data_IF_453889326345
#
_entry.id   IF_453889326345
#
_cell.length_a   1.000
_cell.length_b   1.000
_cell.length_c   1.000
_cell.angle_alpha   90.00
_cell.angle_beta   90.00
_cell.angle_gamma   90.00
#
_symmetry.space_group_name_H-M   'P 1'
#
loop_
_entity.id
_entity.type
_entity.pdbx_description
1 polymer ?
#
# COMPACT_ATOMS: atom_id res chain seq x y z
N UNK A 1 -9.92 18.42 7.17
CA UNK A 1 -10.54 18.26 6.39
C UNK A 1 -10.38 18.72 4.93
N UNK A 2 -9.68 18.07 4.41
CA UNK A 2 -9.48 18.80 2.74
C UNK A 2 -10.59 18.47 2.19
N UNK A 3 -11.43 19.93 1.93
CA UNK A 3 -12.69 19.70 0.64
C UNK A 3 -12.25 20.10 -0.74
N UNK A 4 -12.22 18.87 -1.58
CA UNK A 4 -11.56 19.18 -2.75
C UNK A 4 -12.86 20.73 -3.24
N UNK A 5 -11.95 20.95 -4.14
CA UNK A 5 -12.68 22.61 -4.87
C UNK A 5 -13.27 21.88 -6.03
N UNK A 6 -14.15 22.74 -6.59
CA UNK A 6 -15.16 22.16 -7.76
C UNK A 6 -14.11 21.95 -9.26
N UNK A 7 -13.29 22.99 -9.07
CA UNK A 7 -12.09 22.82 -10.38
C UNK A 7 -11.52 21.51 -9.92
N UNK A 8 -11.42 21.34 -8.91
CA UNK A 8 -10.86 20.00 -9.04
C UNK A 8 -11.36 18.19 -8.93
N UNK A 9 -12.67 19.08 -8.36
CA UNK A 9 -13.73 17.75 -8.62
C UNK A 9 -13.94 17.71 -10.31
N UNK A 10 -13.94 18.61 -10.88
CA UNK A 10 -14.45 18.69 -12.47
C UNK A 10 -13.16 18.28 -12.86
N UNK A 11 -12.19 18.37 -13.23
CA UNK A 11 -10.56 17.80 -13.59
C UNK A 11 -10.50 16.01 -13.10
N UNK A 12 -10.82 15.61 -11.92
CA UNK A 12 -10.97 14.52 -11.58
C UNK A 12 -12.01 13.60 -12.44
N UNK A 13 -13.36 14.20 -12.59
CA UNK A 13 -14.42 13.35 -13.60
C UNK A 13 -13.93 13.31 -15.15
N UNK A 14 -13.59 14.39 -15.55
CA UNK A 14 -13.32 14.22 -16.59
C UNK A 14 -11.76 13.73 -16.88
N UNK A 15 -11.41 13.26 -16.01
CA UNK A 15 -10.07 12.29 -16.17
C UNK A 15 -10.83 11.15 -15.93
N UNK A 16 -11.65 10.68 -15.51
CA UNK A 16 -11.98 9.24 -15.11
C UNK A 16 -13.38 8.94 -16.28
N UNK A 17 -13.74 9.66 -16.89
CA UNK A 17 -14.32 9.42 -18.41
C UNK A 17 -13.44 9.46 -19.42
N UNK A 18 -12.36 9.77 -19.40
CA UNK A 18 -11.24 9.34 -20.69
C UNK A 18 -11.40 7.70 -21.10
N UNK A 19 -11.90 7.02 -22.31
CA UNK A 19 -11.21 6.20 -22.74
C UNK A 19 -10.10 5.60 -22.13
N UNK A 20 -9.94 4.24 -21.71
CA UNK A 20 -8.62 3.54 -21.15
C UNK A 20 -7.33 3.51 -22.25
N UNK A 21 -8.00 3.42 -23.61
CA UNK A 21 -7.23 3.58 -24.73
C UNK A 21 -6.88 4.40 -25.10
N UNK A 22 -6.47 5.58 -24.71
CA UNK A 22 -5.83 6.91 -24.91
C UNK A 22 -4.31 6.61 -25.13
N UNK A 23 -4.00 6.37 -26.72
CA UNK A 23 -2.66 6.45 -26.56
C UNK A 23 -1.79 8.01 -26.32
N UNK A 24 -0.70 7.33 -25.08
CA UNK A 24 0.00 8.26 -24.14
C UNK A 24 0.49 9.32 -25.59
N UNK A 25 0.73 9.23 -26.98
CA UNK A 25 1.26 10.37 -27.82
C UNK A 25 0.05 11.38 -27.64
N UNK A 26 -0.87 11.04 -27.96
CA UNK A 26 -1.81 12.28 -28.10
C UNK A 26 -2.50 12.46 -26.18
N UNK A 27 -1.74 13.08 -25.65
CA UNK A 27 -2.00 12.83 -24.03
C UNK A 27 -0.85 15.05 -24.65
N UNK A 28 -2.21 15.97 -24.35
CA UNK A 28 -2.16 17.60 -24.39
C UNK A 28 -1.99 17.95 -22.72
N UNK A 29 -1.07 18.82 -22.69
CA UNK A 29 -1.06 19.85 -21.56
C UNK A 29 -0.65 18.80 -20.31
N UNK A 30 -1.90 19.36 -19.13
CA UNK A 30 -1.90 19.10 -17.98
C UNK A 30 -2.15 17.61 -17.98
N UNK A 31 -2.45 16.80 -18.95
CA UNK A 31 -2.47 15.04 -18.79
C UNK A 31 -1.51 14.57 -19.43
N UNK A 32 -0.67 15.01 -20.32
CA UNK A 32 0.57 14.66 -20.59
C UNK A 32 1.61 14.63 -19.34
N UNK A 33 1.21 16.12 -18.86
CA UNK A 33 2.55 15.88 -17.31
C UNK A 33 2.34 15.31 -16.52
N UNK A 34 0.83 15.14 -15.93
CA UNK A 34 0.50 14.10 -15.01
C UNK A 34 1.20 12.39 -15.03
N UNK A 35 0.73 12.06 -16.82
CA UNK A 35 0.85 10.43 -17.07
C UNK A 35 2.46 10.38 -17.16
N UNK A 36 3.36 11.29 -17.49
CA UNK A 36 4.89 11.60 -17.61
C UNK A 36 5.18 11.20 -15.89
N UNK A 37 4.48 12.09 -15.22
CA UNK A 37 5.12 12.36 -13.56
C UNK A 37 4.40 10.43 -12.74
N UNK A 38 3.57 9.61 -13.13
CA UNK A 38 2.94 8.86 -12.87
C UNK A 38 4.40 7.49 -13.51
N UNK A 39 4.42 7.82 -15.04
CA UNK A 39 5.57 7.06 -15.74
C UNK A 39 6.91 7.09 -15.17
N UNK A 40 7.47 8.00 -14.42
CA UNK A 40 8.29 8.06 -13.90
C UNK A 40 8.73 7.57 -12.46
N UNK A 41 7.70 7.08 -11.58
CA UNK A 41 7.52 6.92 -10.47
C UNK A 41 7.08 5.31 -10.35
N UNK A 42 6.17 4.32 -11.84
CA UNK A 42 6.31 3.11 -12.05
C UNK A 42 8.11 2.87 -12.80
N UNK A 43 8.59 3.74 -13.42
CA UNK A 43 9.85 2.85 -13.96
C UNK A 43 10.59 3.23 -13.17
N UNK A 44 10.95 3.91 -12.15
CA UNK A 44 12.05 4.10 -10.93
C UNK A 44 11.98 2.70 -10.45
N UNK A 45 12.56 1.97 -10.57
CA UNK A 45 12.76 0.90 -10.01
C UNK A 45 13.42 1.53 -8.71
N UNK A 46 12.66 0.33 -7.31
CA UNK A 46 12.69 0.89 -6.04
C UNK A 46 14.09 0.64 -6.01
N UNK A 47 15.59 1.75 -5.79
CA UNK A 47 16.50 1.16 -5.18
C UNK A 47 16.36 1.52 -3.91
N UNK A 48 16.63 0.45 -3.12
CA UNK A 48 16.60 0.22 -1.03
C UNK A 48 17.38 1.09 -0.84
N UNK A 49 16.67 1.81 -0.33
CA UNK A 49 17.04 3.27 0.94
C UNK A 49 18.58 1.97 1.70
N UNK A 50 19.84 3.04 1.12
CA UNK A 50 21.26 2.42 2.35
C UNK A 50 20.44 1.18 2.64
N UNK A 51 21.03 0.22 2.77
CA UNK A 51 21.03 -1.57 3.87
C UNK A 51 21.52 -0.52 5.19
N UNK A 52 20.57 -0.54 5.93
CA UNK A 52 20.58 -0.27 7.34
C UNK A 52 21.80 -1.28 8.01
N UNK A 53 22.54 -0.73 8.42
CA UNK A 53 23.87 -1.58 8.96
C UNK A 53 23.04 -1.50 10.32
N UNK A 54 22.00 -2.62 10.29
CA UNK A 54 21.57 -3.27 11.84
C UNK A 54 22.87 -3.61 12.30
N UNK A 55 23.24 -3.23 13.70
CA UNK A 55 24.22 -3.76 14.58
C UNK A 55 23.92 -5.30 14.80
N UNK A 56 25.43 -6.14 14.85
CA UNK A 56 25.39 -7.76 14.75
C UNK A 56 24.93 -7.55 16.06
N UNK A 57 23.75 -8.41 16.02
CA UNK A 57 23.32 -8.93 17.29
C UNK A 57 23.37 -10.67 17.18
N UNK A 58 23.96 -11.75 17.95
CA UNK A 58 24.35 -12.49 18.32
C UNK A 58 23.37 -13.36 18.17
N UNK A 59 23.29 -14.43 17.91
CA UNK A 59 22.10 -15.42 17.70
C UNK A 59 21.70 -15.86 19.70
N UNK A 60 22.73 -15.21 20.17
CA UNK A 60 22.04 -15.93 21.35
C UNK A 60 21.40 -14.47 22.19
N UNK A 61 21.44 -13.52 21.78
CA UNK A 61 20.22 -12.33 22.06
C UNK A 61 19.52 -12.26 20.87
N UNK A 62 19.17 -12.95 20.25
CA UNK A 62 18.14 -12.75 19.48
C UNK A 62 16.82 -13.87 19.93
N UNK A 63 16.08 -12.80 20.08
CA UNK A 63 14.61 -13.58 20.61
C UNK A 63 13.95 -14.64 20.15
N UNK A 64 14.39 -15.77 20.53
CA UNK A 64 13.75 -17.13 20.14
C UNK A 64 12.60 -16.70 19.76
N UNK A 65 12.48 -17.05 18.29
CA UNK A 65 11.22 -17.22 17.53
C UNK A 65 10.00 -18.13 18.28
N UNK A 66 9.64 -17.52 19.91
CA UNK A 66 8.02 -18.33 19.76
C UNK A 66 7.34 -18.47 18.78
N UNK A 67 7.44 -20.00 18.52
CA UNK A 67 6.29 -20.68 17.83
C UNK A 67 4.75 -20.16 18.80
N UNK A 68 4.70 -19.51 18.61
CA UNK A 68 2.94 -18.88 19.18
C UNK A 68 2.00 -20.06 18.15
N UNK A 69 1.72 -21.09 19.49
CA UNK A 69 1.12 -21.73 18.95
C UNK A 69 -0.43 -21.58 18.42
N UNK A 70 -0.75 -21.05 17.22
CA UNK A 70 -1.56 -20.42 17.31
C UNK A 70 -3.55 -21.53 17.31
N UNK A 71 -2.86 -22.69 17.42
CA UNK A 71 -3.83 -23.86 17.58
C UNK A 71 -4.40 -23.68 19.01
N UNK A 72 -3.77 -23.26 20.55
CA UNK A 72 -4.36 -23.10 21.40
C UNK A 72 -5.29 -21.57 21.71
N UNK A 73 -3.93 -20.83 20.95
CA UNK A 73 -5.56 -19.17 20.65
C UNK A 73 -6.60 -19.89 20.30
N UNK A 74 -6.31 -20.32 18.88
CA UNK A 74 -7.59 -20.24 18.12
C UNK A 74 -8.84 -21.49 19.10
N UNK A 75 -8.50 -22.20 20.09
CA UNK A 75 -8.91 -22.94 20.78
C UNK A 75 -9.78 -22.41 22.01
N UNK A 76 -9.06 -21.44 22.84
CA UNK A 76 -9.19 -20.42 24.08
C UNK A 76 -10.09 -19.62 22.77
N UNK A 77 -9.79 -19.11 22.08
CA UNK A 77 -11.52 -18.36 21.81
C UNK A 77 -12.54 -19.00 21.01
N UNK A 78 -12.52 -19.88 20.40
CA UNK A 78 -13.85 -21.25 20.81
C UNK A 78 -14.71 -21.16 21.46
N UNK A 79 -13.57 -21.25 22.77
CA UNK A 79 -14.34 -21.94 24.03
C UNK A 79 -15.22 -20.94 24.67
N UNK A 80 -14.58 -19.36 24.78
CA UNK A 80 -15.34 -18.06 24.79
C UNK A 80 -16.54 -17.93 24.18
N UNK A 81 -16.13 -17.99 22.82
CA UNK A 81 -17.62 -17.92 22.18
C UNK A 81 -18.51 -18.84 22.66
N UNK A 82 -18.02 -20.57 22.47
CA UNK A 82 -19.41 -21.76 22.64
C UNK A 82 -19.84 -21.32 24.53
N UNK A 83 -19.27 -20.74 25.32
CA UNK A 83 -19.93 -20.41 26.79
C UNK A 83 -20.54 -19.02 26.79
N UNK A 84 -20.38 -18.23 25.59
CA UNK A 84 -21.23 -17.33 25.73
C UNK A 84 -22.21 -17.41 25.04
N UNK A 85 -22.82 -18.49 24.06
CA UNK A 85 -23.66 -18.84 23.38
C UNK A 85 -24.26 -19.68 23.80
N UNK A 86 -24.40 -20.61 25.39
CA UNK A 86 -24.88 -21.09 26.03
C UNK A 86 -25.94 -20.59 27.19
#
# INVERSE_FOLDING_TARGET
MFWLTEDVHKKILYFIEEPEDTDPKTLVGYKRKEYKRYQQFLSKKYKPTKHFKVPFIPSSFSAKASTQNYQEIIEYFKGLYSAENK
#
